data_IF_619048049464
#
_entry.id   IF_619048049464
#
_cell.length_a   1.000
_cell.length_b   1.000
_cell.length_c   1.000
_cell.angle_alpha   90.00
_cell.angle_beta   90.00
_cell.angle_gamma   90.00
#
_symmetry.space_group_name_H-M   'P 1'
#
loop_
_entity.id
_entity.type
_entity.pdbx_description
1 polymer ?
#
# COMPACT_ATOMS: atom_id res chain seq x y z
N UNK A 1 1.20 43.20 24.64
CA UNK A 1 0.78 42.38 24.74
C UNK A 1 0.83 41.98 23.35
N UNK A 2 2.18 41.13 23.21
CA UNK A 2 2.19 41.19 21.79
C UNK A 2 3.32 39.65 21.44
N UNK A 3 4.14 39.21 22.20
CA UNK A 3 4.60 38.37 22.23
C UNK A 3 4.50 37.01 22.48
N UNK A 4 3.82 36.99 23.52
CA UNK A 4 3.18 35.72 24.10
C UNK A 4 1.46 34.96 23.05
N UNK A 5 0.95 35.81 22.67
CA UNK A 5 -0.08 35.58 22.22
C UNK A 5 0.27 34.83 20.78
N UNK A 6 1.53 35.27 20.04
CA UNK A 6 2.37 34.61 19.18
C UNK A 6 3.17 33.58 19.35
N UNK A 7 3.72 33.49 20.24
CA UNK A 7 4.09 31.96 20.96
C UNK A 7 3.01 30.84 20.86
N UNK A 8 1.95 31.62 21.69
CA UNK A 8 0.79 30.73 21.59
C UNK A 8 0.23 30.34 20.05
N UNK A 9 0.21 31.10 19.10
CA UNK A 9 -0.21 31.10 17.99
C UNK A 9 0.95 30.14 17.28
N UNK A 10 1.70 30.45 16.97
CA UNK A 10 2.93 29.02 16.54
C UNK A 10 2.58 27.67 16.95
N UNK A 11 2.81 27.73 18.71
CA UNK A 11 2.49 26.42 19.19
C UNK A 11 0.98 25.58 18.80
N UNK A 12 -0.26 26.54 18.55
CA UNK A 12 -1.45 26.22 18.27
C UNK A 12 -1.07 25.06 16.51
N UNK A 13 -0.11 26.49 15.93
CA UNK A 13 -0.08 25.69 14.37
C UNK A 13 0.69 24.22 14.48
N UNK A 14 1.76 24.22 15.05
CA UNK A 14 2.94 23.00 14.84
C UNK A 14 1.80 22.27 15.49
N UNK A 15 0.65 22.35 16.80
CA UNK A 15 0.12 21.07 17.36
C UNK A 15 -0.88 19.87 15.99
N UNK A 16 -1.48 21.56 15.42
CA UNK A 16 -2.46 21.34 14.24
C UNK A 16 -2.09 19.82 13.18
N UNK A 17 -0.80 20.86 13.00
CA UNK A 17 0.22 20.07 11.87
C UNK A 17 0.48 19.15 12.14
N UNK A 18 0.85 18.71 13.00
CA UNK A 18 1.27 17.28 13.57
C UNK A 18 -0.26 16.61 13.59
N UNK A 19 -1.27 17.06 14.00
CA UNK A 19 -3.09 15.76 14.37
C UNK A 19 -3.07 15.91 12.97
N UNK A 20 -3.11 16.65 12.12
CA UNK A 20 -3.02 16.32 10.26
C UNK A 20 -2.90 15.19 10.04
N UNK A 21 -0.96 15.16 10.18
CA UNK A 21 -0.07 14.22 9.66
C UNK A 21 -0.23 12.87 10.47
N UNK A 22 -0.79 12.81 11.95
CA UNK A 22 -1.27 11.65 12.30
C UNK A 22 -2.63 10.92 12.20
N UNK A 23 -3.29 12.03 11.59
CA UNK A 23 -4.54 11.63 10.97
C UNK A 23 -4.65 10.91 9.57
N UNK A 24 -3.60 11.75 9.35
CA UNK A 24 -3.22 11.48 7.75
C UNK A 24 -3.04 10.01 7.49
N UNK A 25 -1.88 9.49 8.63
CA UNK A 25 -1.15 8.74 7.87
C UNK A 25 -2.38 7.54 8.57
N UNK A 26 -2.91 7.44 9.63
CA UNK A 26 -3.94 6.40 10.42
C UNK A 26 -5.04 6.49 8.98
N UNK A 27 -5.64 7.28 8.46
CA UNK A 27 -6.48 7.25 7.40
C UNK A 27 -5.91 6.10 6.26
N UNK A 28 -4.77 6.75 5.61
CA UNK A 28 -3.70 5.91 4.57
C UNK A 28 -3.65 4.35 5.12
N UNK A 29 -3.33 4.12 6.41
CA UNK A 29 -3.17 2.99 6.65
C UNK A 29 -4.41 2.35 6.45
N UNK A 30 -5.53 2.71 7.20
CA UNK A 30 -6.88 1.75 7.26
C UNK A 30 -8.18 1.86 6.43
N UNK A 31 -8.08 2.88 5.86
CA UNK A 31 -8.56 3.25 3.98
C UNK A 31 -8.41 3.20 3.08
N UNK A 32 -6.65 3.52 3.10
CA UNK A 32 -5.75 3.44 1.77
C UNK A 32 -6.47 2.08 0.84
N UNK A 33 -6.41 2.55 -0.69
CA UNK A 33 -6.80 1.59 -1.57
C UNK A 33 -5.56 1.01 -1.69
N UNK A 34 -5.28 -0.19 -1.85
CA UNK A 34 -3.73 -0.86 -2.25
C UNK A 34 -3.51 -0.78 -3.53
N UNK A 35 -2.89 -0.24 -3.91
CA UNK A 35 -1.95 0.49 -6.01
C UNK A 35 -1.57 -0.50 -5.89
N UNK A 36 -1.65 -1.94 -6.37
CA UNK A 36 -0.72 -2.81 -7.25
C UNK A 36 0.03 -2.47 -8.52
N UNK A 37 1.83 -2.80 -8.49
CA UNK A 37 2.10 -2.86 -9.46
C UNK A 37 1.86 -4.10 -10.53
N UNK A 38 0.79 -3.68 -11.95
CA UNK A 38 1.11 -5.47 -12.13
C UNK A 38 1.47 -5.16 -13.17
N UNK A 39 2.56 -6.58 -13.24
CA UNK A 39 3.33 -6.91 -14.90
C UNK A 39 2.76 -7.81 -15.21
N UNK A 40 2.68 -8.10 -16.73
CA UNK A 40 2.42 -9.24 -17.61
C UNK A 40 3.13 -9.66 -18.18
N UNK A 41 3.36 -11.12 -18.23
CA UNK A 41 4.53 -11.78 -18.83
C UNK A 41 4.24 -12.31 -20.50
N UNK A 42 5.21 -12.23 -21.00
CA UNK A 42 4.62 -13.13 -22.45
C UNK A 42 4.07 -14.20 -22.46
N UNK A 43 4.36 -15.13 -20.92
CA UNK A 43 3.53 -16.37 -21.52
C UNK A 43 2.03 -16.28 -20.89
N UNK A 44 1.67 -15.32 -20.88
CA UNK A 44 0.37 -14.49 -20.04
C UNK A 44 -0.14 -15.07 -18.77
N UNK A 45 0.75 -15.15 -17.94
CA UNK A 45 1.16 -15.11 -16.22
C UNK A 45 1.02 -13.91 -16.01
N UNK A 46 0.53 -12.90 -15.08
CA UNK A 46 0.96 -12.00 -14.22
C UNK A 46 1.36 -11.90 -12.96
N UNK A 47 1.95 -10.91 -12.56
CA UNK A 47 2.05 -10.67 -11.29
C UNK A 47 1.56 -9.38 -10.78
N UNK A 48 1.07 -9.10 -9.39
CA UNK A 48 0.97 -8.20 -8.93
C UNK A 48 1.58 -7.55 -7.42
N UNK A 49 2.25 -6.93 -7.53
CA UNK A 49 2.96 -6.10 -6.73
C UNK A 49 3.10 -5.54 -6.07
N UNK A 50 3.06 -5.61 -4.84
CA UNK A 50 2.07 -4.78 -3.47
C UNK A 50 3.31 -3.65 -2.52
N UNK A 51 3.79 -2.57 -2.91
CA UNK A 51 4.92 -2.27 -2.31
C UNK A 51 4.32 -1.67 -1.11
N UNK A 52 5.41 -1.91 0.35
CA UNK A 52 5.42 -1.16 1.73
C UNK A 52 3.55 -1.98 2.04
N UNK A 53 3.46 -3.03 1.71
CA UNK A 53 2.50 -4.36 2.42
C UNK A 53 3.58 -4.58 2.77
N UNK A 54 3.34 -5.10 4.59
CA UNK A 54 4.93 -5.87 5.05
C UNK A 54 4.20 -6.35 6.44
N UNK A 55 4.57 -7.35 6.86
CA UNK A 55 3.74 -7.84 8.33
C UNK A 55 3.94 -7.41 9.55
N UNK A 56 4.92 -6.23 9.55
CA UNK A 56 5.28 -4.91 10.20
C UNK A 56 3.83 -4.79 10.69
N UNK A 57 3.00 -4.32 9.41
CA UNK A 57 1.37 -3.61 9.81
C UNK A 57 0.13 -4.84 10.05
N UNK A 58 0.32 -5.00 10.85
CA UNK A 58 -1.01 -6.56 11.14
C UNK A 58 -1.78 -5.97 10.96
N UNK A 59 -2.96 -5.07 10.88
CA UNK A 59 -4.02 -4.03 10.29
C UNK A 59 -4.06 -4.16 8.89
N UNK A 60 -2.80 -3.93 8.41
CA UNK A 60 -2.66 -3.56 6.91
C UNK A 60 -2.43 -4.99 5.86
N UNK A 61 -1.89 -5.82 6.66
CA UNK A 61 -1.81 -7.50 6.34
C UNK A 61 -3.46 -8.10 6.46
N UNK A 62 -4.36 -8.02 7.33
CA UNK A 62 -5.35 -8.36 7.69
C UNK A 62 -6.49 -7.84 6.64
N UNK A 63 -6.23 -7.00 6.20
CA UNK A 63 -6.92 -6.03 4.65
C UNK A 63 -6.44 -6.50 3.65
N UNK A 64 -5.22 -6.97 3.73
CA UNK A 64 -4.61 -7.46 2.12
C UNK A 64 -5.37 -9.24 2.39
N UNK A 65 -5.13 -9.98 3.24
CA UNK A 65 -4.93 -11.34 3.35
C UNK A 65 -7.50 -11.34 3.13
N UNK A 66 -7.65 -10.48 3.27
CA UNK A 66 -9.15 -10.45 2.83
C UNK A 66 -9.41 -10.08 1.53
N UNK A 67 -8.89 -9.12 1.03
CA UNK A 67 -8.96 -8.83 0.00
C UNK A 67 -8.38 -9.83 -1.03
N UNK A 68 -7.07 -10.27 -1.20
CA UNK A 68 -6.56 -11.20 -2.13
C UNK A 68 -6.02 -11.99 -1.25
N UNK A 69 -6.06 -13.34 -1.68
CA UNK A 69 -6.05 -14.61 -1.00
C UNK A 69 -5.75 -16.06 -2.54
N UNK A 70 -5.17 -16.53 -2.01
CA UNK A 70 -4.61 -17.63 -3.16
C UNK A 70 -5.99 -18.51 -3.71
N UNK A 71 -6.85 -18.80 -4.75
CA UNK A 71 -7.82 -18.93 -5.52
C UNK A 71 -8.73 -17.75 -5.38
N UNK A 72 -8.49 -16.82 -5.28
CA UNK A 72 -9.59 -15.56 -5.62
C UNK A 72 -9.40 -15.31 -6.98
N UNK A 73 -10.43 -14.70 -7.56
CA UNK A 73 -10.29 -14.25 -8.52
C UNK A 73 -9.96 -12.91 -9.20
N UNK A 74 -9.17 -12.38 -9.81
CA UNK A 74 -8.98 -10.85 -10.02
C UNK A 74 -8.85 -10.42 -11.65
N UNK A 75 -9.67 -9.58 -11.88
CA UNK A 75 -10.14 -9.56 -13.44
C UNK A 75 -8.99 -7.78 -13.65
N UNK A 76 -8.02 -7.77 -14.82
CA UNK A 76 -7.27 -7.22 -14.63
C UNK A 76 -7.25 -6.94 -16.56
N UNK A 77 -7.52 -5.82 -16.88
CA UNK A 77 -7.88 -5.43 -18.33
C UNK A 77 -8.63 -6.13 -19.24
N UNK A 78 -9.79 -6.63 -18.89
CA UNK A 78 -10.51 -7.77 -19.62
C UNK A 78 -10.66 -9.22 -19.51
N UNK A 79 -8.75 -9.40 -18.72
CA UNK A 79 -8.70 -10.77 -19.00
C UNK A 79 -9.17 -11.31 -17.28
N UNK A 80 -9.51 -12.26 -16.97
CA UNK A 80 -9.83 -13.16 -15.45
C UNK A 80 -8.36 -14.20 -14.86
N UNK A 81 -7.88 -13.58 -13.84
CA UNK A 81 -6.79 -14.55 -13.66
C UNK A 81 -7.12 -14.99 -12.42
N UNK A 82 -6.78 -16.51 -11.33
CA UNK A 82 -6.46 -16.46 -10.55
C UNK A 82 -5.19 -16.62 -9.70
N UNK A 83 -5.60 -15.85 -8.49
CA UNK A 83 -4.07 -15.78 -7.59
C UNK A 83 -3.60 -17.53 -7.39
N UNK A 84 -2.41 -17.61 -7.87
CA UNK A 84 -1.81 -19.33 -7.44
C UNK A 84 -0.99 -19.05 -5.67
N UNK A 85 -0.39 -17.73 -6.19
CA UNK A 85 0.71 -17.62 -5.11
C UNK A 85 0.68 -16.17 -4.32
N UNK A 86 0.63 -16.46 -3.28
CA UNK A 86 1.61 -14.97 -2.73
C UNK A 86 2.78 -15.09 -1.95
N UNK A 87 4.14 -13.91 -2.26
CA UNK A 87 5.25 -14.37 -1.58
C UNK A 87 5.78 -13.11 -1.32
N UNK A 88 6.92 -13.28 -0.27
CA UNK A 88 7.33 -11.88 -0.08
C UNK A 88 8.17 -11.36 -1.46
N UNK A 89 8.60 -10.26 -1.57
CA UNK A 89 9.12 -9.46 -2.46
C UNK A 89 10.22 -8.42 -2.01
N UNK A 90 11.43 -8.50 -2.67
CA UNK A 90 12.00 -7.40 -3.01
C UNK A 90 12.25 -6.74 -4.39
N UNK A 91 11.54 -5.44 -4.53
CA UNK A 91 11.52 -5.05 -6.05
C UNK A 91 11.84 -3.47 -6.12
N UNK A 92 12.44 -3.13 -7.37
CA UNK A 92 12.70 -1.80 -7.52
C UNK A 92 11.48 -0.82 -7.41
N UNK A 93 10.90 0.00 -6.69
CA UNK A 93 9.89 1.22 -6.74
C UNK A 93 10.32 2.29 -7.52
N UNK A 94 10.14 2.09 -8.86
CA UNK A 94 10.62 3.55 -9.44
C UNK A 94 9.71 4.58 -8.83
N UNK A 95 8.68 4.56 -8.32
CA UNK A 95 8.31 5.94 -7.76
C UNK A 95 8.85 6.36 -6.22
N UNK A 96 10.20 5.60 -5.59
CA UNK A 96 10.86 5.92 -4.75
C UNK A 96 12.26 5.80 -5.00
N UNK A 97 12.69 5.31 -6.58
CA UNK A 97 13.96 5.28 -6.65
C UNK A 97 15.02 4.30 -6.11
N UNK A 98 14.35 3.32 -5.57
CA UNK A 98 14.80 2.23 -4.36
C UNK A 98 14.77 1.20 -4.44
N UNK A 99 14.69 -0.21 -3.73
CA UNK A 99 14.52 -1.68 -3.84
C UNK A 99 12.93 -1.11 -2.69
N UNK A 100 11.99 -1.86 -3.04
CA UNK A 100 11.13 -1.89 -1.55
C UNK A 100 10.90 -3.38 -1.24
N UNK A 101 10.17 -3.77 0.18
CA UNK A 101 9.50 -4.65 0.40
C UNK A 101 8.16 -4.74 0.29
N UNK A 102 7.88 -5.89 -0.14
CA UNK A 102 6.31 -6.02 -0.48
C UNK A 102 6.06 -7.25 -0.84
N UNK A 103 4.96 -7.59 -1.09
CA UNK A 103 3.98 -8.95 -1.68
C UNK A 103 4.10 -8.94 -3.26
N UNK A 104 4.19 -9.73 -3.76
CA UNK A 104 3.48 -9.94 -4.71
C UNK A 104 2.92 -11.47 -4.53
N UNK A 105 1.15 -11.06 -5.26
CA UNK A 105 0.72 -12.40 -6.17
C UNK A 105 1.12 -12.74 -7.25
N UNK A 106 0.92 -13.94 -7.32
CA UNK A 106 1.68 -14.36 -9.09
C UNK A 106 0.31 -14.78 -9.54
N UNK A 107 -0.39 -14.87 -10.68
CA UNK A 107 -1.48 -14.55 -11.00
C UNK A 107 -1.11 -15.71 -12.33
N UNK A 108 -2.08 -16.54 -12.59
CA UNK A 108 -2.45 -17.28 -13.39
C UNK A 108 -4.03 -17.19 -14.33
N UNK A 109 -3.62 -17.14 -15.66
CA UNK A 109 -4.62 -16.69 -16.76
C UNK A 109 -5.75 -17.79 -16.50
N UNK A 110 -7.38 -17.19 -15.99
CA UNK A 110 -8.03 -18.57 -16.15
C UNK A 110 -8.66 -18.93 -18.08
#
# INVERSE_FOLDING_TARGET
MEESTYYWLEAFVIIFGIAIIVVGVWYHINYGKFKPKIEVFSDGSARMIFFGVSERCKKQMVRFNAEYQVGHTVTFNGNNYVIEEIKPIDAFDAKYLGQRHGLACYLKQL
#
